data_IF_138443690141
#
_entry.id   IF_138443690141
#
_cell.length_a   1.000
_cell.length_b   1.000
_cell.length_c   1.000
_cell.angle_alpha   90.00
_cell.angle_beta   90.00
_cell.angle_gamma   90.00
#
_symmetry.space_group_name_H-M   'P 1'
#
loop_
_entity.id
_entity.type
_entity.pdbx_description
1 polymer ?
#
# COMPACT_ATOMS: atom_id res chain seq x y z
N UNK A 1 6.00 3.86 16.75
CA UNK A 1 7.18 4.03 15.46
C UNK A 1 8.45 4.11 15.75
N UNK A 2 9.17 3.69 15.58
CA UNK A 2 10.48 4.15 15.70
C UNK A 2 11.35 4.78 14.49
N UNK A 3 10.51 4.79 12.92
CA UNK A 3 11.01 5.27 11.95
C UNK A 3 9.40 6.28 11.99
N UNK A 4 9.51 7.21 11.26
CA UNK A 4 8.36 7.89 10.59
C UNK A 4 8.92 8.81 9.29
N UNK A 5 8.09 8.36 8.11
CA UNK A 5 8.18 9.63 7.53
C UNK A 5 8.18 11.40 7.52
N UNK A 6 8.73 12.11 7.33
CA UNK A 6 8.57 13.42 7.67
C UNK A 6 7.40 13.89 6.53
N UNK A 7 7.64 13.48 5.40
CA UNK A 7 7.20 14.14 4.32
C UNK A 7 5.74 13.53 3.98
N UNK A 8 5.11 12.49 4.62
CA UNK A 8 4.21 11.62 3.88
C UNK A 8 2.98 12.32 4.36
N UNK A 9 3.08 13.16 5.52
CA UNK A 9 1.85 13.99 5.83
C UNK A 9 0.95 13.10 7.10
N UNK A 10 1.46 12.01 7.53
CA UNK A 10 0.61 11.03 8.12
C UNK A 10 0.53 11.33 9.58
N UNK A 11 1.35 11.49 10.32
CA UNK A 11 1.79 12.13 11.86
C UNK A 11 2.32 13.46 11.87
N UNK A 12 2.73 14.31 11.02
CA UNK A 12 3.24 15.71 11.12
C UNK A 12 2.69 16.11 10.07
N UNK A 13 1.49 17.81 9.91
CA UNK A 13 1.25 18.17 8.82
C UNK A 13 2.57 18.76 7.87
N UNK A 14 2.67 18.45 6.63
CA UNK A 14 3.17 18.53 5.46
C UNK A 14 2.96 19.96 4.40
N UNK A 15 4.01 20.44 3.90
CA UNK A 15 3.45 21.00 2.42
C UNK A 15 3.29 20.36 1.08
N UNK A 16 2.00 19.97 0.87
CA UNK A 16 1.70 19.36 -0.10
C UNK A 16 2.93 19.29 -1.01
N UNK A 17 3.33 20.46 -1.77
CA UNK A 17 4.63 19.90 -2.53
C UNK A 17 5.39 19.16 -2.35
N UNK A 18 5.73 19.17 -0.98
CA UNK A 18 7.16 17.80 -0.61
C UNK A 18 6.34 17.11 -1.13
N UNK A 19 5.15 16.24 -0.38
CA UNK A 19 3.83 15.47 -0.09
C UNK A 19 3.96 14.62 -1.45
N UNK A 20 3.83 15.78 -2.56
CA UNK A 20 3.92 15.33 -3.67
C UNK A 20 4.71 14.88 -4.68
N UNK A 21 5.81 15.80 -4.67
CA UNK A 21 7.58 15.49 -4.76
C UNK A 21 7.84 13.57 -4.93
N UNK A 22 7.36 13.39 -3.37
CA UNK A 22 7.77 12.07 -3.06
C UNK A 22 6.85 11.33 -3.97
N UNK A 23 5.44 11.06 -4.04
CA UNK A 23 4.32 10.45 -4.50
C UNK A 23 4.96 10.53 -6.48
N UNK A 24 5.73 11.51 -6.65
CA UNK A 24 5.70 11.38 -8.06
C UNK A 24 7.11 11.15 -8.26
N UNK A 25 8.14 10.92 -7.21
CA UNK A 25 9.07 9.56 -7.29
C UNK A 25 9.06 8.79 -7.28
N UNK A 26 7.97 8.27 -6.86
CA UNK A 26 7.42 6.68 -6.98
C UNK A 26 6.79 5.98 -7.83
N UNK A 27 6.16 7.27 -8.58
CA UNK A 27 5.56 7.00 -9.61
C UNK A 27 6.00 6.82 -10.76
N UNK A 28 7.53 7.52 -10.74
CA UNK A 28 8.36 7.57 -11.91
C UNK A 28 8.85 6.19 -11.97
N UNK A 29 9.61 5.51 -10.75
CA UNK A 29 9.92 4.57 -10.42
C UNK A 29 8.67 3.31 -11.09
N UNK A 30 7.51 3.73 -10.86
CA UNK A 30 6.35 2.25 -11.24
C UNK A 30 6.28 2.69 -12.95
N UNK A 31 6.13 3.68 -13.47
CA UNK A 31 6.30 4.16 -14.82
C UNK A 31 7.43 3.21 -15.60
N UNK A 32 8.73 3.48 -14.78
CA UNK A 32 9.85 2.84 -15.38
C UNK A 32 9.91 0.96 -15.77
N UNK A 33 9.47 0.55 -14.56
CA UNK A 33 9.55 -0.54 -14.70
C UNK A 33 8.67 -1.29 -15.08
N UNK A 34 7.43 -0.32 -15.38
CA UNK A 34 5.99 -1.42 -16.45
C UNK A 34 5.78 -0.37 -17.40
N UNK A 35 6.67 0.31 -17.70
CA UNK A 35 6.59 0.98 -19.41
C UNK A 35 5.62 0.35 -20.22
N UNK A 36 4.53 0.66 -20.88
CA UNK A 36 3.86 0.02 -21.80
C UNK A 36 2.36 -0.78 -21.26
N UNK A 37 2.62 -1.01 -19.99
CA UNK A 37 1.38 -2.27 -19.52
C UNK A 37 0.26 -1.20 -18.89
N UNK A 38 -0.64 -1.88 -18.91
CA UNK A 38 -2.25 -1.36 -18.92
C UNK A 38 -2.44 -1.47 -16.95
N UNK A 39 -1.68 -0.71 -15.83
CA UNK A 39 -1.87 -0.57 -14.78
C UNK A 39 -3.54 -0.63 -14.41
N UNK A 40 -3.80 -1.09 -13.28
CA UNK A 40 -4.47 -0.31 -12.06
C UNK A 40 -3.93 -0.39 -10.46
N UNK A 41 -4.26 0.67 -10.06
CA UNK A 41 -3.38 0.85 -8.80
C UNK A 41 -4.34 0.66 -7.90
N UNK A 42 -4.70 0.04 -6.93
CA UNK A 42 -5.34 0.14 -5.56
C UNK A 42 -4.20 0.76 -4.40
N UNK A 43 -4.77 1.87 -3.49
CA UNK A 43 -4.35 2.54 -2.85
C UNK A 43 -4.85 1.39 -1.66
N UNK A 44 -4.48 1.52 -0.64
CA UNK A 44 -5.07 1.10 0.60
C UNK A 44 -4.74 1.84 2.01
N UNK A 45 -6.27 1.90 2.18
CA UNK A 45 -6.90 3.01 3.19
C UNK A 45 -6.67 2.61 4.47
N UNK A 46 -5.81 3.86 4.95
CA UNK A 46 -6.49 5.43 4.67
C UNK A 46 -5.12 5.73 3.95
N UNK A 47 -3.90 5.65 4.56
CA UNK A 47 -2.72 6.09 4.28
C UNK A 47 -2.67 6.28 3.03
N UNK A 48 -2.43 4.97 1.97
CA UNK A 48 -2.17 5.42 0.74
C UNK A 48 -3.03 5.92 -0.23
N UNK A 49 -4.39 6.01 0.08
CA UNK A 49 -5.13 6.64 -1.06
C UNK A 49 -5.14 7.91 -1.93
N UNK A 50 -4.40 9.07 -0.78
CA UNK A 50 -3.76 10.48 -1.80
C UNK A 50 -2.33 9.51 -2.74
N UNK A 51 -1.56 8.55 -2.06
CA UNK A 51 -0.44 8.38 -3.14
C UNK A 51 -0.70 7.56 -3.88
N UNK A 52 -1.75 6.74 -4.18
CA UNK A 52 -2.08 6.19 -5.09
C UNK A 52 -2.75 6.82 -5.94
N UNK A 53 -3.76 7.58 -5.83
CA UNK A 53 -4.34 8.74 -6.91
C UNK A 53 -3.41 9.04 -7.20
N UNK A 54 -2.15 9.72 -6.96
CA UNK A 54 -1.31 10.69 -7.53
C UNK A 54 -0.43 9.86 -8.20
N UNK A 55 0.03 8.71 -7.76
CA UNK A 55 0.69 8.23 -9.00
C UNK A 55 -0.20 7.76 -10.16
N UNK A 56 -1.65 7.17 -10.28
CA UNK A 56 -2.48 6.69 -11.14
C UNK A 56 -2.50 7.95 -12.20
N UNK A 57 -2.82 9.50 -11.31
CA UNK A 57 -2.89 10.68 -12.18
C UNK A 57 -1.71 10.85 -12.79
N UNK A 58 -0.62 10.27 -12.71
CA UNK A 58 0.74 10.89 -13.36
C UNK A 58 1.35 9.77 -14.65
N UNK A 59 1.04 8.23 -13.95
CA UNK A 59 0.69 7.51 -15.24
C UNK A 59 -0.32 7.17 -16.10
N UNK A 60 -1.57 7.81 -15.89
CA UNK A 60 -2.58 7.27 -16.68
C UNK A 60 -3.44 6.50 -16.35
N UNK A 61 -3.49 6.26 -15.01
CA UNK A 61 -3.64 4.48 -15.02
C UNK A 61 -4.88 4.07 -13.76
N UNK A 62 -5.63 3.37 -14.36
CA UNK A 62 -6.65 2.86 -13.63
C UNK A 62 -6.82 3.15 -12.28
N UNK A 63 -7.56 3.42 -11.20
CA UNK A 63 -7.15 3.85 -9.84
C UNK A 63 -8.66 3.51 -9.18
N UNK A 64 -8.69 2.70 -8.03
CA UNK A 64 -9.07 2.38 -6.99
C UNK A 64 -8.55 2.56 -5.41
N UNK A 65 -9.43 2.43 -4.40
CA UNK A 65 -8.75 2.27 -3.47
C UNK A 65 -9.60 1.36 -2.46
N UNK A 66 -9.46 0.41 -1.55
CA UNK A 66 -9.49 -0.43 -0.03
C UNK A 66 -10.35 0.53 0.50
N UNK A 67 -11.43 -0.30 1.02
CA UNK A 67 -12.48 0.65 2.16
C UNK A 67 -12.87 -0.59 3.16
N UNK A 68 -13.06 0.73 3.77
CA UNK A 68 -14.20 0.05 5.72
C UNK A 68 -15.71 0.40 5.33
N UNK A 69 -16.03 0.96 4.74
CA UNK A 69 -17.30 1.43 4.27
C UNK A 69 -18.46 0.71 3.37
N UNK A 70 -19.45 0.43 3.65
CA UNK A 70 -20.29 -0.12 2.93
C UNK A 70 -21.24 0.80 2.10
N UNK A 71 -20.80 -0.01 0.79
CA UNK A 71 -21.23 1.15 -0.19
C UNK A 71 -22.63 0.16 -0.86
N UNK A 72 -23.71 0.38 -0.84
CA UNK A 72 -24.80 -0.40 -0.94
C UNK A 72 -24.87 -0.68 -2.74
N UNK A 73 -25.42 -2.00 -3.14
CA UNK A 73 -25.41 -2.86 -4.33
C UNK A 73 -24.26 -3.03 -5.02
N UNK A 74 -22.91 -3.02 -4.41
CA UNK A 74 -21.63 -3.81 -5.16
C UNK A 74 -21.55 -5.00 -4.27
N UNK A 75 -20.55 -5.47 -5.05
CA UNK A 75 -19.76 -6.62 -4.40
C UNK A 75 -18.53 -6.31 -3.91
N UNK A 76 -18.06 -7.54 -2.82
CA UNK A 76 -16.84 -7.29 -2.43
C UNK A 76 -16.22 -8.32 -2.09
N UNK A 77 -14.70 -7.64 -1.80
CA UNK A 77 -13.49 -8.91 -1.88
C UNK A 77 -13.39 -9.02 -0.40
N UNK A 78 -13.36 -9.81 0.16
CA UNK A 78 -12.83 -8.98 1.99
C UNK A 78 -11.22 -10.04 2.38
N UNK A 79 -10.39 -9.08 2.47
CA UNK A 79 -9.10 -9.79 2.86
C UNK A 79 -8.63 -9.14 4.27
N UNK A 80 -9.34 -8.61 5.28
CA UNK A 80 -8.54 -9.03 6.71
C UNK A 80 -8.98 -9.55 7.99
N UNK A 81 -8.52 -10.12 8.68
CA UNK A 81 -8.85 -11.25 9.59
C UNK A 81 -9.90 -10.30 10.01
N UNK A 82 -11.51 -11.89 10.44
CA UNK A 82 -12.32 -10.86 11.14
C UNK A 82 -12.27 -11.12 12.65
N UNK A 83 -11.14 -11.23 13.48
CA UNK A 83 -10.59 -11.40 14.99
C UNK A 83 -10.04 -10.38 15.08
N UNK A 84 -9.39 -9.67 14.59
CA UNK A 84 -9.32 -8.25 15.17
C UNK A 84 -10.01 -7.33 15.63
N UNK A 85 -10.56 -6.49 16.38
CA UNK A 85 -11.43 -5.44 16.64
C UNK A 85 -10.91 -4.29 15.48
N UNK A 86 -9.91 -4.44 14.20
CA UNK A 86 -9.75 -3.31 13.49
C UNK A 86 -10.96 -3.68 12.16
N UNK A 87 -11.71 -2.79 11.95
CA UNK A 87 -12.54 -2.52 11.11
C UNK A 87 -12.01 -3.39 9.46
N UNK A 88 -13.01 -4.46 9.25
CA UNK A 88 -12.36 -4.86 7.64
C UNK A 88 -12.55 -4.43 6.82
N UNK A 89 -11.21 -4.78 5.86
CA UNK A 89 -10.53 -3.96 4.94
C UNK A 89 -11.31 -4.58 3.78
N UNK A 90 -12.09 -4.37 2.76
CA UNK A 90 -12.59 -4.64 1.69
C UNK A 90 -11.90 -3.78 0.27
N UNK A 91 -12.30 -4.75 -1.06
CA UNK A 91 -12.04 -4.18 -2.45
C UNK A 91 -13.58 -4.21 -2.86
N UNK A 92 -13.97 -2.93 -3.87
CA UNK A 92 -15.01 -2.78 -4.79
C UNK A 92 -14.75 -4.12 -5.51
N UNK A 93 -15.44 -5.67 -5.76
CA UNK A 93 -15.12 -6.66 -7.19
C UNK A 93 -15.70 -5.85 -8.31
N UNK A 94 -16.70 -5.13 -8.51
CA UNK A 94 -17.10 -4.84 -9.73
C UNK A 94 -16.45 -4.46 -10.09
N UNK A 95 -15.63 -3.26 -9.62
CA UNK A 95 -14.42 -2.34 -10.02
C UNK A 95 -13.65 -2.82 -10.93
N UNK A 96 -13.04 -4.17 -9.81
CA UNK A 96 -12.02 -4.95 -10.71
C UNK A 96 -12.63 -5.91 -11.75
N UNK A 97 -13.65 -5.79 -11.63
CA UNK A 97 -14.24 -7.03 -12.92
C UNK A 97 -14.12 -6.02 -13.96
N UNK A 98 -15.02 -4.63 -14.06
CA UNK A 98 -14.76 -3.49 -15.04
C UNK A 98 -13.73 -2.87 -15.63
N UNK A 99 -12.70 -3.41 -14.79
CA UNK A 99 -11.49 -3.17 -15.49
C UNK A 99 -10.60 -4.50 -15.92
N UNK A 100 -10.94 -5.41 -15.57
CA UNK A 100 -10.07 -6.69 -15.84
C UNK A 100 -10.02 -6.80 -17.33
N UNK A 101 -11.00 -6.41 -18.41
CA UNK A 101 -10.86 -6.50 -20.10
C UNK A 101 -9.41 -5.95 -20.69
N UNK A 102 -9.10 -4.69 -19.46
CA UNK A 102 -7.84 -3.66 -20.25
C UNK A 102 -6.57 -3.57 -19.09
N UNK A 103 -7.33 -3.83 -18.63
CA UNK A 103 -5.54 -4.60 -17.31
C UNK A 103 -5.06 -5.35 -17.63
N UNK A 104 -3.81 -5.18 -16.95
CA UNK A 104 -2.79 -6.43 -17.02
C UNK A 104 -1.86 -6.64 -16.10
N UNK A 105 -1.84 -5.61 -14.95
CA UNK A 105 -1.20 -5.22 -13.74
C UNK A 105 -1.98 -4.94 -12.85
N UNK A 106 -2.03 -5.49 -11.55
CA UNK A 106 -2.36 -4.55 -10.51
C UNK A 106 -1.03 -4.03 -9.57
N UNK A 107 -0.91 -2.55 -9.22
CA UNK A 107 -0.28 -1.84 -8.19
C UNK A 107 -0.57 -1.74 -6.87
N UNK A 108 -0.27 -2.80 -5.85
CA UNK A 108 -1.10 -2.57 -4.49
C UNK A 108 -0.06 -1.66 -3.94
N UNK A 109 -0.56 -0.08 -4.04
CA UNK A 109 0.17 0.94 -3.02
C UNK A 109 0.16 1.40 -1.60
N UNK A 110 1.07 1.29 -0.88
CA UNK A 110 0.88 1.49 0.64
C UNK A 110 2.31 2.52 0.83
N UNK A 111 2.11 3.26 2.29
CA UNK A 111 2.98 4.46 2.63
C UNK A 111 4.02 3.31 3.26
N UNK A 112 4.04 2.25 3.77
CA UNK A 112 4.92 1.18 4.73
C UNK A 112 4.29 -0.10 4.32
N UNK A 113 5.25 -0.80 3.98
CA UNK A 113 5.18 -2.63 3.82
C UNK A 113 6.29 -2.79 4.95
N UNK A 114 5.49 -3.51 5.82
CA UNK A 114 6.08 -4.01 6.74
C UNK A 114 6.36 -5.71 6.66
N UNK A 115 5.17 -6.22 6.75
CA UNK A 115 5.20 -8.04 6.61
C UNK A 115 4.60 -8.30 5.17
N UNK A 116 3.85 -7.13 4.67
CA UNK A 116 3.17 -7.78 3.44
C UNK A 116 1.87 -8.45 3.49
N UNK A 117 1.49 -9.24 4.87
CA UNK A 117 0.77 -10.15 5.07
C UNK A 117 -0.61 -9.94 4.79
N UNK A 118 -1.50 -8.81 4.79
CA UNK A 118 -2.45 -7.67 4.25
C UNK A 118 -2.44 -7.90 2.61
N UNK A 119 -1.45 -7.26 1.62
CA UNK A 119 -1.53 -7.38 0.43
C UNK A 119 -1.61 -8.84 0.14
N UNK A 120 -0.51 -9.80 0.93
CA UNK A 120 -0.95 -10.68 0.51
C UNK A 120 -1.61 -11.61 0.13
N UNK A 121 -2.92 -11.51 1.39
CA UNK A 121 -4.08 -11.90 1.34
C UNK A 121 -5.12 -11.45 -0.02
N UNK A 122 -5.00 -10.32 0.01
CA UNK A 122 -5.54 -9.80 -1.59
C UNK A 122 -5.06 -10.55 -2.26
N UNK A 123 -4.00 -10.25 -2.61
CA UNK A 123 -3.25 -11.42 -4.08
C UNK A 123 -4.05 -12.61 -4.20
N UNK A 124 -3.68 -13.50 -3.15
CA UNK A 124 -4.23 -14.96 -3.01
C UNK A 124 -5.54 -15.14 -3.49
N UNK A 125 -6.63 -14.17 -2.96
CA UNK A 125 -7.98 -13.45 -3.28
C UNK A 125 -8.17 -13.93 -4.78
N UNK A 126 -7.90 -12.57 -5.39
CA UNK A 126 -7.44 -12.14 -6.87
C UNK A 126 -6.94 -13.54 -7.47
N UNK A 127 -5.73 -14.10 -7.21
CA UNK A 127 -5.67 -15.31 -7.68
C UNK A 127 -6.90 -16.64 -7.82
N UNK A 128 -7.70 -16.54 -6.85
CA UNK A 128 -8.50 -17.46 -6.47
C UNK A 128 -9.61 -17.19 -7.45
N UNK A 129 -9.87 -15.88 -7.74
CA UNK A 129 -11.20 -15.28 -8.66
C UNK A 129 -10.50 -15.15 -9.90
N UNK A 130 -9.47 -14.93 -10.34
CA UNK A 130 -9.10 -14.43 -11.81
C UNK A 130 -7.97 -15.15 -12.34
N UNK A 131 -7.31 -16.48 -11.45
CA UNK A 131 -6.60 -17.25 -11.92
C UNK A 131 -5.35 -16.52 -12.49
N UNK A 132 -4.37 -16.78 -13.33
CA UNK A 132 -3.71 -16.00 -13.98
C UNK A 132 -3.41 -14.83 -15.22
N UNK A 133 -4.58 -13.85 -14.74
CA UNK A 133 -5.65 -13.12 -15.41
C UNK A 133 -4.25 -11.40 -15.22
N UNK A 134 -4.19 -11.40 -14.17
CA UNK A 134 -3.34 -10.76 -13.52
C UNK A 134 -1.70 -10.99 -13.20
N UNK A 135 -0.89 -10.29 -13.40
CA UNK A 135 0.44 -9.90 -13.03
C UNK A 135 0.24 -8.72 -11.26
N UNK A 136 1.11 -9.07 -10.36
CA UNK A 136 1.50 -8.03 -9.29
C UNK A 136 2.32 -7.60 -8.58
N UNK A 137 1.99 -6.41 -8.51
CA UNK A 137 3.01 -5.64 -7.62
C UNK A 137 2.74 -4.86 -6.62
N UNK A 138 3.67 -4.21 -5.84
CA UNK A 138 3.75 -3.79 -4.17
C UNK A 138 4.81 -2.30 -4.98
N UNK A 139 4.16 -1.12 -4.66
CA UNK A 139 4.96 0.16 -4.60
C UNK A 139 4.72 0.84 -3.43
N UNK A 140 5.32 0.98 -2.63
CA UNK A 140 5.61 1.69 -0.92
C UNK A 140 6.41 2.92 -1.33
N UNK A 141 6.49 3.62 0.04
CA UNK A 141 6.95 4.84 0.61
C UNK A 141 8.24 4.07 1.05
N UNK A 142 8.16 3.45 2.20
CA UNK A 142 9.41 2.49 2.61
C UNK A 142 8.65 0.99 2.32
N UNK A 143 9.65 0.30 2.22
CA UNK A 143 9.83 -1.27 2.47
C UNK A 143 10.71 -1.72 3.47
N UNK A 144 9.69 -2.18 4.79
CA UNK A 144 10.29 -2.84 5.82
C UNK A 144 10.51 -4.47 6.19
N UNK A 145 10.05 -5.00 4.94
CA UNK A 145 10.10 -6.68 4.70
C UNK A 145 11.35 -7.13 5.37
N UNK A 146 11.28 -8.11 5.57
CA UNK A 146 12.69 -8.95 5.71
C UNK A 146 12.85 -9.98 4.72
N UNK A 147 13.51 -10.39 4.86
CA UNK A 147 14.14 -11.52 3.57
C UNK A 147 13.30 -12.79 2.90
N UNK A 148 13.00 -13.10 4.16
CA UNK A 148 11.92 -14.13 4.11
C UNK A 148 10.11 -13.74 3.42
N UNK A 149 9.96 -12.73 3.74
CA UNK A 149 8.73 -11.97 3.23
C UNK A 149 9.20 -11.04 1.79
N UNK A 150 10.46 -11.19 1.37
CA UNK A 150 10.69 -10.55 0.18
C UNK A 150 10.85 -11.68 -0.69
N UNK A 151 11.51 -12.99 -0.16
CA UNK A 151 11.79 -13.75 -0.82
C UNK A 151 10.50 -14.85 -1.41
N UNK A 152 9.56 -14.59 -0.45
CA UNK A 152 8.08 -15.06 -0.29
C UNK A 152 7.30 -14.78 -1.71
N UNK A 153 7.44 -13.29 -1.81
CA UNK A 153 7.47 -12.28 -2.74
C UNK A 153 7.36 -12.86 -4.44
N UNK A 154 9.03 -12.70 -4.00
CA UNK A 154 9.72 -13.10 -5.49
C UNK A 154 9.47 -14.62 -6.00
N UNK A 155 9.05 -15.39 -4.87
CA UNK A 155 9.04 -17.03 -5.81
C UNK A 155 7.53 -16.80 -6.53
N UNK A 156 6.75 -15.69 -5.96
CA UNK A 156 5.19 -15.75 -6.46
C UNK A 156 4.96 -14.91 -7.31
N UNK A 157 6.39 -14.62 -7.89
CA UNK A 157 6.52 -13.05 -9.28
C UNK A 157 5.87 -11.82 -8.80
N UNK A 158 5.50 -11.62 -7.45
CA UNK A 158 5.42 -10.13 -7.28
C UNK A 158 6.53 -9.42 -7.43
N UNK A 159 5.74 -8.09 -8.11
CA UNK A 159 7.33 -7.07 -8.05
C UNK A 159 7.02 -6.17 -7.27
N UNK A 160 8.09 -5.80 -6.83
CA UNK A 160 8.31 -4.60 -5.99
C UNK A 160 8.68 -3.35 -6.23
N UNK A 161 8.27 -2.51 -5.95
CA UNK A 161 9.02 -0.63 -5.99
C UNK A 161 8.87 -0.21 -5.04
N UNK A 162 9.85 0.45 -4.39
CA UNK A 162 9.49 1.40 -3.44
C UNK A 162 10.84 2.69 -3.15
N UNK A 163 10.54 3.98 -2.61
CA UNK A 163 11.58 4.50 -2.22
C UNK A 163 12.90 4.56 -1.20
N UNK A 164 12.46 4.25 -0.19
CA UNK A 164 13.26 3.28 0.47
C UNK A 164 13.09 2.19 1.61
N UNK A 165 13.98 1.66 1.64
CA UNK A 165 14.25 0.21 2.43
C UNK A 165 14.76 0.08 3.57
N UNK A 166 13.84 -0.10 4.21
CA UNK A 166 13.97 0.29 6.05
C UNK A 166 14.38 -1.36 6.62
N UNK A 167 15.29 -1.58 7.84
CA UNK A 167 15.74 -2.13 8.39
C UNK A 167 15.18 -2.32 9.58
N UNK A 168 13.93 -3.51 9.96
CA UNK A 168 13.34 -3.38 10.71
C UNK A 168 13.48 -4.64 12.16
N UNK A 169 14.91 -5.28 11.82
CA UNK A 169 15.62 -6.51 12.83
C UNK A 169 15.52 -5.86 13.99
N UNK A 170 15.96 -4.81 14.54
CA UNK A 170 16.09 -4.22 15.65
C UNK A 170 15.25 -3.67 16.66
N UNK A 171 13.84 -3.30 15.73
CA UNK A 171 13.29 -2.56 16.58
C UNK A 171 12.43 -3.27 17.50
N UNK A 172 12.51 -4.68 17.98
CA UNK A 172 11.62 -5.05 19.53
C UNK A 172 12.89 -4.52 20.33
N UNK A 173 14.14 -5.06 20.24
CA UNK A 173 15.16 -4.16 20.60
C UNK A 173 15.35 -2.88 21.30
N UNK A 174 15.47 -2.16 20.36
CA UNK A 174 15.33 -0.25 20.62
C UNK A 174 14.14 -0.08 21.30
N UNK A 175 12.82 -1.08 20.90
CA UNK A 175 11.40 -0.41 21.58
C UNK A 175 11.63 -0.93 23.00
N UNK A 176 11.93 -1.97 23.48
CA UNK A 176 12.45 -2.30 24.68
C UNK A 176 13.40 -1.61 25.60
N UNK A 177 14.02 -0.95 25.14
CA UNK A 177 15.40 0.09 25.64
C UNK A 177 14.83 1.42 26.05
N UNK A 178 13.81 1.25 24.80
CA UNK A 178 12.77 2.89 24.80
C UNK A 178 12.54 3.21 26.74
N UNK A 179 13.05 4.01 27.37
CA UNK A 179 12.26 4.93 28.40
C UNK A 179 11.54 5.90 27.89
N UNK A 180 10.26 6.11 28.29
CA UNK A 180 9.16 7.26 28.33
C UNK A 180 9.82 8.33 28.76
N UNK A 181 10.20 9.30 28.65
CA UNK A 181 10.20 10.44 29.45
C UNK A 181 9.17 11.28 29.98
N UNK A 182 8.45 11.02 30.05
CA UNK A 182 6.82 11.64 30.12
C UNK A 182 6.49 12.84 30.08
N UNK A 183 7.14 13.06 28.38
CA UNK A 183 6.57 13.87 27.81
C UNK A 183 5.57 13.79 26.92
N UNK A 184 4.41 14.38 27.20
CA UNK A 184 3.39 14.16 26.33
C UNK A 184 2.95 15.70 25.34
N UNK A 185 3.32 15.03 24.13
CA UNK A 185 2.84 16.36 23.17
C UNK A 185 1.39 16.35 23.20
N UNK A 186 0.44 17.01 23.61
CA UNK A 186 -0.60 17.73 22.82
C UNK A 186 -1.11 17.27 21.39
N UNK A 187 -1.60 17.07 20.97
CA UNK A 187 -2.32 17.84 19.65
C UNK A 187 -2.69 19.02 19.62
N UNK A 188 -2.19 19.54 18.70
CA UNK A 188 -2.22 21.05 18.31
C UNK A 188 -3.95 20.93 17.98
N UNK A 189 -5.14 21.63 18.42
CA UNK A 189 -6.28 22.14 18.38
C UNK A 189 -6.54 22.17 16.76
N UNK A 190 -7.79 21.37 16.15
CA UNK A 190 -7.99 21.65 14.52
C UNK A 190 -8.02 22.93 14.19
#
# INVERSE_FOLDING_TARGET
>A
YLVVNKHQGKHIPVAPDKALGMFRALADLVGRRYQGEQLLLIGFAETATAIGEALAIQLGADYMQTTRENIPGVEYLHFSESHSHATEQKVVKDDIDAAAGRIRRIVFVEDEVTTGNTIWKLICLLRQGYGEKFCFSVASLLNGMDAAAQEKYQAAQVGMVYLVKTDHSRYPELAAQYQNNGKYCEPLPP
#
